data_IF_787424695618
#
_entry.id   IF_787424695618
#
_cell.length_a   1.000
_cell.length_b   1.000
_cell.length_c   1.000
_cell.angle_alpha   90.00
_cell.angle_beta   90.00
_cell.angle_gamma   90.00
#
_symmetry.space_group_name_H-M   'P 1'
#
loop_
_entity.id
_entity.type
_entity.pdbx_description
1 polymer ?
#
# COMPACT_ATOMS: atom_id res chain seq x y z
N UNK A 1 -13.27 -26.94 -16.76
CA UNK A 1 -11.69 -27.94 -17.44
C UNK A 1 -11.27 -28.39 -15.84
N UNK A 2 -10.66 -29.65 -16.15
CA UNK A 2 -10.39 -30.62 -15.22
C UNK A 2 -8.82 -29.82 -14.99
N UNK A 3 -8.25 -29.21 -13.58
CA UNK A 3 -7.05 -28.94 -12.79
C UNK A 3 -6.18 -30.01 -13.60
N UNK A 4 -5.05 -29.57 -14.00
CA UNK A 4 -3.98 -30.28 -14.24
C UNK A 4 -3.50 -31.05 -13.02
N UNK A 5 -2.80 -31.75 -13.46
CA UNK A 5 -1.95 -32.84 -12.31
C UNK A 5 -1.23 -31.56 -11.53
N UNK A 6 -0.25 -30.85 -12.16
CA UNK A 6 0.34 -30.02 -11.80
C UNK A 6 0.30 -29.09 -11.22
N UNK A 7 -1.65 -27.82 -11.50
CA UNK A 7 -1.84 -27.16 -10.32
C UNK A 7 -2.40 -27.15 -9.38
N UNK A 8 -2.55 -29.32 -8.69
CA UNK A 8 -3.13 -29.80 -7.83
C UNK A 8 -1.66 -29.87 -6.93
N UNK A 9 -0.92 -30.62 -7.30
CA UNK A 9 1.08 -30.72 -7.09
C UNK A 9 1.79 -29.53 -5.81
N UNK A 10 1.21 -28.45 -7.71
CA UNK A 10 1.77 -26.76 -6.57
C UNK A 10 0.80 -26.25 -6.03
N UNK A 11 -0.80 -26.21 -5.40
CA UNK A 11 -1.49 -26.29 -4.92
C UNK A 11 -1.52 -26.53 -3.42
N UNK A 12 -1.10 -27.86 -3.17
CA UNK A 12 -0.98 -28.67 -2.20
C UNK A 12 0.68 -28.48 -1.56
N UNK A 13 1.12 -28.51 -2.39
CA UNK A 13 3.10 -27.90 -1.37
C UNK A 13 2.66 -26.20 -1.53
N UNK A 14 2.09 -25.84 -1.64
CA UNK A 14 1.46 -24.18 -1.18
C UNK A 14 1.32 -24.04 -0.19
N UNK A 15 0.20 -25.30 0.31
CA UNK A 15 -0.72 -25.42 1.79
C UNK A 15 0.28 -25.79 2.40
N UNK A 16 1.31 -26.88 2.11
CA UNK A 16 2.06 -27.40 3.12
C UNK A 16 3.22 -26.66 3.49
N UNK A 17 3.63 -25.47 2.33
CA UNK A 17 4.64 -25.00 3.05
C UNK A 17 4.22 -23.58 3.64
N UNK A 18 3.17 -23.01 3.57
CA UNK A 18 2.63 -21.94 4.67
C UNK A 18 2.29 -22.62 5.75
N UNK A 19 1.83 -23.96 5.90
CA UNK A 19 1.13 -24.11 7.03
C UNK A 19 2.38 -24.91 7.91
N UNK A 20 3.79 -24.77 7.82
CA UNK A 20 5.27 -24.96 8.12
C UNK A 20 5.99 -23.59 8.28
N UNK A 21 5.43 -22.70 7.45
CA UNK A 21 6.14 -21.40 7.59
C UNK A 21 5.49 -20.91 8.57
N UNK A 22 4.28 -20.68 9.09
CA UNK A 22 3.24 -20.39 10.52
C UNK A 22 3.65 -21.03 11.64
N UNK A 23 4.05 -22.89 11.52
CA UNK A 23 4.66 -23.21 12.87
C UNK A 23 5.47 -23.31 13.25
N UNK A 24 6.53 -23.06 12.40
CA UNK A 24 8.24 -23.20 12.56
C UNK A 24 8.34 -21.76 12.39
N UNK A 25 8.00 -20.37 12.05
CA UNK A 25 8.36 -19.26 11.86
C UNK A 25 9.49 -19.38 11.14
N UNK A 26 10.32 -20.14 10.07
CA UNK A 26 10.90 -20.15 9.12
C UNK A 26 10.44 -19.44 7.58
N UNK A 27 10.32 -18.03 7.67
CA UNK A 27 10.04 -17.34 6.38
C UNK A 27 10.34 -17.95 4.68
N UNK A 28 11.43 -18.14 5.04
CA UNK A 28 12.83 -18.89 4.18
C UNK A 28 12.34 -19.89 3.67
N UNK A 29 11.08 -20.88 4.30
CA UNK A 29 10.97 -22.12 3.55
C UNK A 29 10.38 -22.05 2.23
N UNK A 30 9.53 -20.87 1.95
CA UNK A 30 8.31 -21.10 0.55
C UNK A 30 9.67 -20.63 -0.78
N UNK A 31 10.57 -19.85 -0.20
CA UNK A 31 11.80 -20.04 -1.37
C UNK A 31 12.47 -21.23 -1.18
N UNK A 32 12.91 -21.88 -0.01
CA UNK A 32 14.23 -23.44 -0.70
C UNK A 32 13.31 -24.16 -1.06
N UNK A 33 12.03 -24.33 -0.85
CA UNK A 33 11.26 -25.34 -1.73
C UNK A 33 10.95 -25.01 -3.20
N UNK A 34 10.69 -23.74 -3.55
CA UNK A 34 10.96 -22.89 -4.53
C UNK A 34 12.28 -23.49 -5.85
N UNK A 35 13.57 -23.33 -4.91
CA UNK A 35 14.71 -23.13 -5.62
C UNK A 35 15.12 -25.00 -5.76
N UNK A 36 14.72 -25.62 -4.59
CA UNK A 36 14.28 -27.07 -4.66
C UNK A 36 13.51 -27.85 -6.05
N UNK A 37 12.16 -27.51 -6.04
CA UNK A 37 11.63 -27.30 -7.57
C UNK A 37 11.67 -26.77 -9.03
N UNK A 38 12.61 -25.82 -8.59
CA UNK A 38 13.26 -25.01 -10.30
C UNK A 38 14.71 -25.76 -10.57
N UNK A 39 15.33 -26.55 -9.72
CA UNK A 39 16.44 -27.35 -10.10
C UNK A 39 15.33 -29.07 -10.85
N UNK A 40 14.57 -29.09 -10.76
CA UNK A 40 14.09 -30.37 -11.32
C UNK A 40 12.82 -29.96 -12.06
N UNK A 41 12.03 -28.68 -11.75
CA UNK A 41 10.61 -28.50 -13.31
C UNK A 41 10.30 -26.97 -12.85
N UNK A 42 11.15 -26.51 -13.59
CA UNK A 42 10.94 -24.86 -13.53
C UNK A 42 9.27 -24.50 -13.78
N UNK A 43 8.16 -25.10 -14.66
CA UNK A 43 6.57 -25.19 -14.98
C UNK A 43 6.27 -24.91 -13.46
N UNK A 44 6.46 -26.08 -13.01
CA UNK A 44 6.13 -26.64 -11.33
C UNK A 44 6.41 -25.79 -10.14
N UNK A 45 7.36 -24.73 -10.27
CA UNK A 45 7.97 -23.85 -9.73
C UNK A 45 7.59 -22.39 -9.49
N UNK A 46 7.26 -22.38 -11.05
CA UNK A 46 6.44 -21.10 -11.30
C UNK A 46 4.73 -21.35 -10.93
N UNK A 47 4.17 -22.30 -11.12
CA UNK A 47 2.77 -22.76 -10.35
C UNK A 47 2.76 -22.39 -9.01
N UNK A 48 3.80 -23.22 -8.06
CA UNK A 48 3.90 -23.03 -7.05
C UNK A 48 4.11 -21.68 -6.06
N UNK A 49 5.15 -20.60 -6.86
CA UNK A 49 5.05 -19.81 -6.24
C UNK A 49 3.84 -18.70 -6.49
N UNK A 50 3.34 -18.98 -7.71
CA UNK A 50 1.84 -18.09 -8.00
C UNK A 50 0.95 -18.78 -6.89
N UNK A 51 0.90 -20.20 -6.39
CA UNK A 51 0.09 -20.77 -5.56
C UNK A 51 -0.15 -20.10 -4.01
N UNK A 52 1.60 -19.42 -3.54
CA UNK A 52 1.89 -19.08 -2.61
C UNK A 52 1.69 -17.65 -2.46
N UNK A 53 1.60 -16.92 -3.79
CA UNK A 53 0.96 -15.43 -3.38
C UNK A 53 -0.16 -15.45 -4.04
N UNK A 54 -0.85 -16.30 -4.02
CA UNK A 54 -2.48 -15.98 -4.34
C UNK A 54 -3.01 -16.19 -2.70
N UNK A 55 -2.63 -17.43 -2.43
CA UNK A 55 -2.85 -17.34 -0.87
C UNK A 55 -2.44 -16.11 -0.22
N UNK A 56 -1.42 -15.59 -0.08
CA UNK A 56 -1.06 -14.67 0.59
C UNK A 56 -2.15 -13.40 0.01
N UNK A 57 -2.63 -13.24 -1.11
CA UNK A 57 -3.58 -12.18 -1.60
C UNK A 57 -4.84 -12.05 -0.99
N UNK A 58 -5.14 -13.77 -0.78
CA UNK A 58 -6.42 -14.14 -0.17
C UNK A 58 -6.62 -13.80 1.04
N UNK A 59 -5.51 -14.53 1.72
CA UNK A 59 -5.79 -13.89 3.53
C UNK A 59 -6.05 -12.76 3.84
N UNK A 60 -4.63 -11.62 2.88
CA UNK A 60 -5.27 -10.66 3.11
C UNK A 60 -6.36 -9.93 2.82
N UNK A 61 -7.37 -10.30 1.32
CA UNK A 61 -8.36 -10.19 1.07
C UNK A 61 -9.52 -10.07 1.88
N UNK A 62 -9.34 -11.21 2.43
CA UNK A 62 -10.02 -12.17 3.75
C UNK A 62 -10.31 -11.32 5.30
N UNK A 63 -9.06 -10.72 5.22
CA UNK A 63 -8.93 -10.06 6.39
C UNK A 63 -9.90 -8.83 6.58
N UNK A 64 -9.43 -7.98 5.48
CA UNK A 64 -9.88 -6.90 5.50
C UNK A 64 -11.58 -6.96 4.92
N UNK A 65 -12.24 -8.24 4.43
CA UNK A 65 -13.86 -8.23 3.88
C UNK A 65 -14.22 -8.97 5.66
N UNK A 66 -13.44 -9.19 6.83
CA UNK A 66 -14.19 -9.78 7.90
C UNK A 66 -14.08 -8.07 9.00
N UNK A 67 -13.10 -7.54 8.55
CA UNK A 67 -13.17 -6.26 8.91
C UNK A 67 -13.97 -5.10 8.41
N UNK A 68 -14.59 -5.30 7.42
CA UNK A 68 -15.63 -4.67 6.96
C UNK A 68 -17.02 -4.87 7.24
N UNK A 69 -17.02 -6.21 7.33
CA UNK A 69 -18.38 -6.87 8.10
C UNK A 69 -18.41 -6.17 9.50
N UNK A 70 -17.27 -6.21 10.56
CA UNK A 70 -17.22 -5.89 11.59
C UNK A 70 -17.76 -4.90 11.73
N UNK A 71 -17.52 -4.00 10.79
CA UNK A 71 -17.89 -2.38 11.64
C UNK A 71 -19.15 -2.10 10.51
N UNK A 72 -20.27 -3.28 10.25
CA UNK A 72 -21.38 -2.76 9.47
C UNK A 72 -20.97 -2.03 8.15
N UNK A 73 -20.43 -2.28 7.11
CA UNK A 73 -19.72 -1.92 6.11
C UNK A 73 -19.56 0.00 6.21
N UNK A 74 -19.28 0.17 7.30
CA UNK A 74 -19.15 1.65 7.56
C UNK A 74 -18.23 2.50 7.19
N UNK A 75 -16.88 1.90 6.81
CA UNK A 75 -15.86 1.74 6.38
C UNK A 75 -15.30 1.48 5.26
N UNK A 76 -15.99 1.82 4.42
CA UNK A 76 -15.48 1.01 2.93
C UNK A 76 -14.36 1.73 2.48
N UNK A 77 -13.72 1.39 2.09
CA UNK A 77 -12.09 1.38 1.02
C UNK A 77 -12.83 2.27 -0.12
N UNK A 78 -12.42 3.96 0.45
CA UNK A 78 -12.43 5.38 -0.91
C UNK A 78 -11.97 4.54 -1.63
N UNK A 79 -12.60 4.28 -2.94
CA UNK A 79 -12.38 3.77 -4.48
C UNK A 79 -10.40 4.85 -4.05
N UNK A 80 -9.42 4.42 -4.47
CA UNK A 80 -7.86 4.98 -5.12
C UNK A 80 -8.86 5.39 -6.81
N UNK A 81 -8.70 6.57 -6.87
CA UNK A 81 -8.95 7.09 -8.12
C UNK A 81 -7.81 6.46 -9.04
N UNK A 82 -8.49 5.66 -9.46
CA UNK A 82 -7.74 4.67 -10.42
C UNK A 82 -6.93 5.93 -11.94
N UNK A 83 -5.98 5.92 -11.73
CA UNK A 83 -5.17 6.65 -12.80
C UNK A 83 -5.92 6.66 -14.71
N UNK A 84 -6.66 8.14 -14.65
CA UNK A 84 -7.70 8.35 -15.64
C UNK A 84 -7.10 8.59 -16.50
N UNK A 85 -6.42 7.20 -17.41
CA UNK A 85 -5.71 6.95 -18.25
C UNK A 85 -7.10 7.15 -19.34
N UNK A 86 -7.10 8.14 -19.84
CA UNK A 86 -8.57 8.28 -21.12
C UNK A 86 -9.45 9.50 -20.76
N UNK A 87 -9.63 10.56 -19.91
CA UNK A 87 -10.18 11.59 -19.59
C UNK A 87 -9.63 12.55 -20.81
N UNK A 88 -10.93 13.39 -21.19
CA UNK A 88 -10.69 14.36 -22.06
C UNK A 88 -10.11 15.90 -21.13
N UNK A 89 -9.54 16.91 -21.39
CA UNK A 89 -8.96 17.92 -20.74
C UNK A 89 -9.45 18.64 -19.86
N UNK A 90 -11.08 18.80 -20.49
CA UNK A 90 -11.62 19.13 -19.81
C UNK A 90 -12.35 18.33 -18.16
N UNK A 91 -12.29 17.42 -18.30
CA UNK A 91 -12.68 16.52 -17.33
C UNK A 91 -12.06 16.75 -15.96
N UNK A 92 -10.64 16.90 -16.85
CA UNK A 92 -9.23 16.78 -15.42
C UNK A 92 -9.44 18.10 -14.62
N UNK A 93 -9.81 19.27 -15.28
CA UNK A 93 -10.29 20.60 -14.70
C UNK A 93 -10.70 20.65 -13.63
N UNK A 94 -12.14 20.11 -14.00
CA UNK A 94 -13.26 20.38 -13.15
C UNK A 94 -13.02 19.33 -12.01
N UNK A 95 -12.16 18.66 -11.93
CA UNK A 95 -11.80 17.08 -10.93
C UNK A 95 -10.85 17.90 -10.06
N UNK A 96 -9.87 18.71 -10.23
CA UNK A 96 -8.68 19.69 -9.74
C UNK A 96 -9.33 20.51 -9.10
N UNK A 97 -11.03 21.16 -10.19
CA UNK A 97 -11.20 22.40 -8.87
C UNK A 97 -11.98 21.42 -7.77
N UNK A 98 -12.52 20.60 -7.72
CA UNK A 98 -13.14 19.99 -6.73
C UNK A 98 -12.01 19.54 -5.88
N UNK A 99 -11.10 19.61 -5.71
CA UNK A 99 -9.94 18.77 -4.81
C UNK A 99 -8.98 19.90 -4.45
N UNK A 100 -8.62 20.88 -5.16
CA UNK A 100 -8.51 22.41 -5.00
C UNK A 100 -9.42 23.49 -3.74
N UNK A 101 -10.76 23.17 -3.80
CA UNK A 101 -11.63 23.41 -2.95
C UNK A 101 -12.05 22.50 -1.68
N UNK A 102 -11.64 21.22 -1.43
CA UNK A 102 -11.38 20.65 -0.33
C UNK A 102 -10.01 20.83 0.08
N UNK A 103 -8.75 21.37 -0.36
CA UNK A 103 -7.67 22.09 -0.09
C UNK A 103 -8.17 23.17 1.08
N UNK A 104 -8.81 23.91 0.29
CA UNK A 104 -8.97 25.36 1.10
C UNK A 104 -10.07 25.71 1.97
N UNK A 105 -11.25 24.80 1.85
CA UNK A 105 -12.63 24.30 2.67
C UNK A 105 -12.24 23.78 4.04
N UNK A 106 -11.11 24.39 4.90
CA UNK A 106 -10.67 23.79 6.44
C UNK A 106 -10.98 25.46 6.76
N UNK A 107 -12.23 25.41 7.57
CA UNK A 107 -13.07 26.37 7.97
C UNK A 107 -12.29 26.87 9.39
N UNK A 108 -11.61 27.63 9.43
CA UNK A 108 -10.90 28.26 9.93
C UNK A 108 -11.77 29.11 10.99
N UNK A 109 -11.99 28.05 12.69
CA UNK A 109 -12.42 28.90 13.82
C UNK A 109 -12.06 30.30 13.92
N UNK A 110 -12.30 31.44 13.92
CA UNK A 110 -11.65 32.38 14.72
C UNK A 110 -11.53 32.28 16.02
N UNK A 111 -10.51 32.58 16.39
CA UNK A 111 -10.07 32.99 17.69
C UNK A 111 -10.15 34.86 17.36
N UNK A 112 -11.08 35.26 18.49
CA UNK A 112 -10.58 36.75 18.72
C UNK A 112 -9.79 36.85 19.65
N UNK A 113 -8.70 37.43 19.32
CA UNK A 113 -7.86 38.44 20.37
C UNK A 113 -7.15 39.50 19.13
N UNK A 114 -7.51 40.33 18.68
CA UNK A 114 -6.85 41.54 18.40
C UNK A 114 -5.98 41.83 19.50
N UNK A 115 -5.12 42.42 19.66
CA UNK A 115 -4.20 43.91 19.71
C UNK A 115 -2.69 44.02 19.80
N UNK A 116 -2.19 44.80 18.77
CA UNK A 116 -1.04 45.68 18.82
C UNK A 116 0.31 45.13 18.26
N UNK A 117 0.19 45.43 16.52
CA UNK A 117 1.86 45.20 16.39
C UNK A 117 2.05 46.91 16.16
N UNK A 118 3.37 47.11 16.92
CA UNK A 118 4.27 47.90 15.62
C UNK A 118 5.42 47.13 15.37
N UNK A 119 5.52 47.16 14.12
CA UNK A 119 6.96 47.17 13.22
C UNK A 119 8.61 47.03 13.39
N UNK A 120 8.91 46.43 12.49
CA UNK A 120 10.39 45.36 12.40
C UNK A 120 11.48 46.85 12.16
N UNK A 121 12.43 46.90 12.92
CA UNK A 121 14.19 47.43 12.22
C UNK A 121 15.09 46.38 12.57
N UNK A 122 16.66 46.61 11.79
CA UNK A 122 16.90 45.41 11.65
C UNK A 122 18.37 45.36 12.65
N UNK A 123 19.04 44.54 12.54
CA UNK A 123 20.34 44.15 13.37
C UNK A 123 21.59 43.39 12.73
N UNK A 124 22.55 44.14 11.91
CA UNK A 124 23.35 43.66 11.23
C UNK A 124 24.44 43.19 12.19
N UNK A 125 25.02 41.98 12.08
CA UNK A 125 26.10 41.85 12.45
C UNK A 125 27.29 40.42 11.61
N UNK A 126 27.83 40.64 11.13
CA UNK A 126 29.25 39.97 10.41
C UNK A 126 30.32 41.20 10.66
N UNK A 127 31.53 40.81 10.41
CA UNK A 127 32.51 39.27 10.92
C UNK A 127 33.77 40.00 12.13
N UNK A 128 34.40 39.20 13.09
CA UNK A 128 36.07 39.42 12.97
C UNK A 128 36.76 38.49 13.02
N UNK A 129 37.90 38.26 12.34
CA UNK A 129 38.96 37.06 11.64
C UNK A 129 39.99 36.96 12.83
N UNK A 130 40.84 36.26 12.29
CA UNK A 130 41.85 36.09 12.52
C UNK A 130 42.34 35.14 13.62
N UNK A 131 43.50 34.16 13.91
CA UNK A 131 44.45 33.38 13.35
C UNK A 131 44.43 31.77 13.99
N UNK A 132 45.42 31.11 13.29
CA UNK A 132 46.71 31.38 12.32
C UNK A 132 46.10 29.70 11.05
#
# INVERSE_FOLDING_TARGET
MADSYLDKVADELADLALADQAASGDIAITETIGTLLGASSQTLQEAFLTAVRVRRAEERARALLAERKANNYQDGPKPQAAPLQGLSDEEKEAQLDEEVADLWGGTVKPSEDEADAPEPEPSVNMPRRVKR
#
